data_IF_052724879227
#
_entry.id   IF_052724879227
#
_cell.length_a   1.000
_cell.length_b   1.000
_cell.length_c   1.000
_cell.angle_alpha   90.00
_cell.angle_beta   90.00
_cell.angle_gamma   90.00
#
_symmetry.space_group_name_H-M   'P 1'
#
loop_
_entity.id
_entity.type
_entity.pdbx_description
1 polymer ?
#
# COMPACT_ATOMS: atom_id res chain seq x y z
N UNK A 1 4.43 18.38 -11.92
CA UNK A 1 5.52 17.33 -11.57
C UNK A 1 6.44 17.48 -13.25
N UNK A 2 7.69 17.55 -13.15
CA UNK A 2 7.86 17.36 -14.54
C UNK A 2 8.82 16.26 -14.56
N UNK A 3 7.91 15.41 -15.90
CA UNK A 3 8.13 13.91 -16.08
C UNK A 3 9.94 14.10 -16.46
N UNK A 4 10.89 13.02 -15.63
CA UNK A 4 11.95 13.25 -15.40
C UNK A 4 12.45 12.98 -17.06
N UNK A 5 13.28 12.84 -17.88
CA UNK A 5 14.14 13.19 -18.93
C UNK A 5 14.38 11.47 -19.58
N UNK A 6 14.01 10.88 -20.80
CA UNK A 6 14.16 9.71 -21.28
C UNK A 6 15.42 8.97 -20.67
N UNK A 7 16.25 9.85 -20.55
CA UNK A 7 17.61 9.10 -19.82
C UNK A 7 17.58 8.70 -18.59
N UNK A 8 17.02 9.73 -17.60
CA UNK A 8 17.13 9.54 -16.30
C UNK A 8 15.97 8.45 -15.94
N UNK A 9 15.18 7.80 -17.13
CA UNK A 9 13.79 7.30 -16.45
C UNK A 9 14.35 5.88 -17.21
N UNK A 10 15.19 5.73 -18.24
CA UNK A 10 16.04 4.20 -18.23
C UNK A 10 16.78 4.40 -17.06
N UNK A 11 17.63 5.22 -16.50
CA UNK A 11 18.70 5.06 -15.43
C UNK A 11 17.94 4.67 -14.04
N UNK A 12 17.02 5.22 -13.74
CA UNK A 12 16.05 5.36 -12.35
C UNK A 12 15.56 3.35 -12.75
N UNK A 13 15.50 2.90 -14.08
CA UNK A 13 14.90 1.33 -13.88
C UNK A 13 15.93 0.86 -14.01
N UNK A 14 16.81 0.89 -14.62
CA UNK A 14 18.40 0.21 -14.49
C UNK A 14 18.55 -0.43 -13.15
N UNK A 15 18.26 1.05 -12.12
CA UNK A 15 18.73 1.06 -11.06
C UNK A 15 18.03 -0.19 -10.10
N UNK A 16 16.33 -0.10 -10.10
CA UNK A 16 15.62 -1.39 -9.48
C UNK A 16 16.16 -2.39 -10.14
N UNK A 17 15.92 -2.36 -10.84
CA UNK A 17 16.30 -3.84 -11.45
C UNK A 17 17.82 -4.26 -10.98
N UNK A 18 18.86 -3.80 -11.00
CA UNK A 18 20.09 -4.26 -10.62
C UNK A 18 19.88 -4.56 -9.11
N UNK A 19 19.03 -3.55 -8.67
CA UNK A 19 18.50 -3.80 -6.92
C UNK A 19 18.15 -5.14 -6.41
N UNK A 20 16.91 -5.05 -7.49
CA UNK A 20 15.84 -6.73 -7.50
C UNK A 20 16.19 -8.02 -7.88
N UNK A 21 17.82 -8.00 -7.97
CA UNK A 21 18.32 -9.21 -8.37
C UNK A 21 18.31 -10.66 -7.25
N UNK A 22 18.35 -11.46 -7.99
CA UNK A 22 17.64 -12.41 -6.83
C UNK A 22 18.95 -13.29 -6.54
N UNK A 23 19.93 -12.63 -6.18
CA UNK A 23 21.10 -12.78 -5.14
C UNK A 23 20.97 -12.23 -3.84
N UNK A 24 20.41 -10.80 -4.04
CA UNK A 24 20.05 -10.18 -3.10
C UNK A 24 18.43 -11.00 -2.24
N UNK A 25 18.43 -10.95 -0.51
CA UNK A 25 16.85 -10.79 -0.02
C UNK A 25 16.44 -10.20 -0.39
N UNK A 26 15.41 -10.75 -0.28
CA UNK A 26 13.86 -9.60 -0.91
C UNK A 26 14.20 -7.63 0.28
N UNK A 27 14.59 -8.24 1.27
CA UNK A 27 14.77 -7.37 2.69
C UNK A 27 15.74 -6.44 1.93
N UNK A 28 16.87 -6.86 1.41
CA UNK A 28 17.75 -6.02 1.05
C UNK A 28 17.98 -5.47 -0.51
N UNK A 29 16.80 -6.04 -1.02
CA UNK A 29 16.47 -5.60 -2.34
C UNK A 29 15.74 -4.49 -2.00
N UNK A 30 14.37 -4.30 -1.34
CA UNK A 30 14.11 -3.15 -1.00
C UNK A 30 14.25 -1.85 0.07
N UNK A 31 15.33 -2.43 0.49
CA UNK A 31 16.45 -1.30 1.79
C UNK A 31 17.32 -0.81 0.75
N UNK A 32 18.01 -1.20 0.03
CA UNK A 32 18.82 -0.68 -1.19
C UNK A 32 17.87 0.09 -1.98
N UNK A 33 16.69 -0.42 -2.70
CA UNK A 33 16.02 0.46 -3.75
C UNK A 33 15.32 1.89 -3.14
N UNK A 34 14.66 1.67 -2.09
CA UNK A 34 14.32 2.71 -1.63
C UNK A 34 15.32 3.78 -0.98
N UNK A 35 16.70 3.35 -0.76
CA UNK A 35 17.86 4.27 -0.36
C UNK A 35 18.62 4.83 -1.88
N UNK A 36 18.61 4.20 -2.73
CA UNK A 36 19.03 4.41 -3.66
C UNK A 36 18.44 5.10 -5.31
N UNK A 37 17.26 4.70 -5.10
CA UNK A 37 16.14 5.16 -5.66
C UNK A 37 15.07 6.47 -5.60
N UNK A 38 14.33 5.87 -4.20
CA UNK A 38 13.11 6.72 -3.75
C UNK A 38 14.07 7.75 -2.61
N UNK A 39 15.36 7.94 -2.00
CA UNK A 39 16.05 8.96 -1.38
C UNK A 39 15.80 8.72 -0.22
N UNK A 40 15.20 7.82 0.36
CA UNK A 40 14.96 7.75 1.62
C UNK A 40 16.31 7.50 2.64
N UNK A 41 15.96 8.07 3.50
CA UNK A 41 16.95 8.19 4.97
C UNK A 41 17.16 6.43 4.96
N UNK A 42 18.32 6.40 6.18
CA UNK A 42 18.51 4.86 6.47
C UNK A 42 17.25 4.99 8.05
N UNK A 43 17.05 6.19 8.77
CA UNK A 43 16.33 6.46 9.78
C UNK A 43 14.80 6.11 9.15
N UNK A 44 14.52 6.74 8.15
CA UNK A 44 13.00 6.29 7.71
C UNK A 44 13.05 4.79 7.27
N UNK A 45 13.91 3.97 6.11
CA UNK A 45 13.84 2.96 6.21
C UNK A 45 13.82 1.69 7.60
N UNK A 46 14.45 2.55 8.31
CA UNK A 46 14.46 1.62 9.65
C UNK A 46 13.28 1.33 10.44
N UNK A 47 12.92 2.97 10.28
CA UNK A 47 11.24 2.61 10.65
C UNK A 47 10.31 2.30 10.19
N UNK A 48 10.51 2.28 8.79
CA UNK A 48 9.31 1.42 7.80
C UNK A 48 9.46 -0.35 8.28
N UNK A 49 10.94 -0.95 8.16
CA UNK A 49 10.72 -2.30 8.48
C UNK A 49 11.10 -2.58 10.12
N UNK A 50 10.66 -1.81 10.80
CA UNK A 50 10.61 -1.67 12.72
C UNK A 50 12.03 -2.29 13.16
N UNK A 51 13.17 -1.89 12.62
CA UNK A 51 14.39 -2.17 12.79
C UNK A 51 15.61 -1.64 13.31
N UNK A 52 16.23 -1.82 14.06
CA UNK A 52 17.43 -0.68 14.32
C UNK A 52 18.12 -0.33 13.22
N UNK A 53 18.23 1.70 13.25
CA UNK A 53 19.31 1.88 12.24
C UNK A 53 20.42 1.05 11.82
N UNK A 54 21.13 0.96 12.28
CA UNK A 54 22.44 -0.08 12.11
C UNK A 54 21.90 -1.23 11.50
N UNK A 55 20.95 -1.72 11.57
CA UNK A 55 20.34 -3.17 10.86
C UNK A 55 20.05 -2.80 9.47
N UNK A 56 19.63 -1.52 9.07
CA UNK A 56 19.21 -1.53 7.52
C UNK A 56 20.27 -0.85 7.20
N UNK A 57 21.39 0.09 7.99
CA UNK A 57 22.58 0.48 7.13
C UNK A 57 23.32 -0.73 6.70
N UNK A 58 23.73 -1.61 7.72
CA UNK A 58 24.69 -2.96 7.19
C UNK A 58 23.97 -3.98 6.76
N UNK A 59 23.15 -3.66 6.79
CA UNK A 59 21.82 -4.34 5.00
C UNK A 59 22.11 -3.96 4.09
N UNK A 60 22.19 -2.53 3.63
CA UNK A 60 22.50 -1.74 2.25
C UNK A 60 23.99 -1.98 2.01
N UNK A 61 24.78 -2.23 3.28
CA UNK A 61 26.56 -2.10 2.72
C UNK A 61 26.50 -3.65 2.29
N UNK A 62 25.94 -4.73 3.12
CA UNK A 62 26.32 -6.13 2.40
C UNK A 62 25.63 -6.31 1.09
N UNK A 63 24.57 -5.69 0.59
CA UNK A 63 23.51 -5.55 -0.55
C UNK A 63 24.19 -4.52 -1.63
N UNK A 64 25.39 -3.64 -0.97
CA UNK A 64 26.06 -2.93 -2.34
C UNK A 64 27.32 -4.30 -2.63
N UNK A 65 28.05 -4.55 -1.59
CA UNK A 65 28.96 -5.51 -1.86
C UNK A 65 28.45 -6.60 -2.24
N UNK A 66 27.61 -7.23 -2.16
CA UNK A 66 27.21 -8.34 -2.66
C UNK A 66 26.92 -8.36 -4.70
N UNK A 67 26.44 -7.42 -4.91
CA UNK A 67 26.66 -6.62 -6.55
C UNK A 67 27.40 -6.69 -6.85
N UNK A 68 28.76 -6.32 -6.43
CA UNK A 68 29.89 -6.37 -6.79
C UNK A 68 30.89 -7.13 -7.07
N UNK A 69 30.59 -8.24 -5.64
CA UNK A 69 31.02 -9.70 -5.44
C UNK A 69 30.63 -10.84 -6.53
N UNK A 70 29.98 -10.28 -6.77
CA UNK A 70 28.35 -11.25 -7.57
C UNK A 70 28.13 -10.39 -9.38
N UNK A 71 29.30 -9.30 -9.42
CA UNK A 71 29.37 -8.74 -11.07
C UNK A 71 27.86 -8.34 -11.68
N UNK A 72 27.14 -7.96 -11.04
CA UNK A 72 25.93 -7.55 -11.60
C UNK A 72 26.26 -6.52 -12.30
N UNK A 73 25.29 -6.87 -13.52
CA UNK A 73 25.51 -5.89 -14.68
C UNK A 73 24.83 -4.96 -14.24
N UNK A 74 24.94 -3.54 -14.42
CA UNK A 74 23.72 -2.01 -14.36
C UNK A 74 23.28 -1.85 -15.90
N UNK A 75 22.17 -2.48 -15.84
CA UNK A 75 21.95 -2.36 -17.30
C UNK A 75 19.89 -2.77 -16.86
N UNK A 76 19.03 -2.60 -18.02
CA UNK A 76 17.80 -3.46 -17.80
C UNK A 76 18.21 -4.67 -18.08
N UNK A 77 17.45 -5.86 -17.49
CA UNK A 77 17.81 -7.00 -17.67
C UNK A 77 17.21 -7.54 -19.17
N UNK A 78 17.22 -8.43 -19.69
CA UNK A 78 16.99 -9.43 -21.06
C UNK A 78 16.02 -10.12 -20.64
N UNK A 79 14.43 -10.44 -21.38
CA UNK A 79 13.77 -11.98 -21.46
C UNK A 79 13.54 -12.62 -20.26
N UNK A 80 14.51 -13.49 -19.82
CA UNK A 80 14.16 -14.41 -18.44
C UNK A 80 14.66 -13.65 -17.35
N UNK A 81 15.54 -12.78 -17.60
CA UNK A 81 16.02 -11.92 -16.34
C UNK A 81 15.22 -11.10 -15.79
N UNK A 82 14.38 -10.29 -16.21
CA UNK A 82 13.09 -9.55 -16.19
C UNK A 82 12.27 -10.25 -15.04
N UNK A 83 11.45 -11.37 -15.60
CA UNK A 83 10.48 -12.44 -15.14
C UNK A 83 11.02 -12.55 -13.53
N UNK A 84 12.58 -13.25 -13.01
CA UNK A 84 13.02 -13.15 -11.86
C UNK A 84 13.41 -12.68 -11.13
N UNK A 85 13.36 -11.30 -11.67
CA UNK A 85 13.44 -9.95 -10.84
C UNK A 85 11.97 -9.23 -10.56
N UNK A 86 11.09 -9.77 -11.16
CA UNK A 86 9.88 -8.95 -10.87
C UNK A 86 9.42 -8.85 -9.76
N UNK A 87 8.94 -9.62 -8.89
CA UNK A 87 8.49 -9.80 -7.98
C UNK A 87 9.17 -8.42 -7.15
N UNK A 88 10.66 -8.87 -6.65
CA UNK A 88 11.26 -7.60 -6.33
C UNK A 88 10.63 -6.24 -6.02
N UNK A 89 10.80 -5.89 -8.03
CA UNK A 89 10.74 -4.59 -8.27
C UNK A 89 9.08 -4.62 -8.24
N UNK A 90 7.93 -5.10 -8.44
CA UNK A 90 6.81 -5.09 -7.81
C UNK A 90 6.56 -4.55 -6.36
N UNK A 91 7.51 -5.29 -5.45
CA UNK A 91 7.29 -5.20 -3.97
C UNK A 91 8.08 -3.69 -3.60
N UNK A 92 8.88 -3.38 -4.41
CA UNK A 92 10.01 -1.76 -4.27
C UNK A 92 8.94 -0.88 -4.81
N UNK A 93 8.31 -0.69 -5.65
CA UNK A 93 7.51 -0.07 -6.09
C UNK A 93 6.21 0.46 -5.24
N UNK A 94 5.67 -0.59 -4.99
CA UNK A 94 4.22 -0.96 -4.20
C UNK A 94 4.50 -0.50 -2.30
N UNK A 95 5.40 -0.28 -1.94
CA UNK A 95 6.12 0.07 -0.71
C UNK A 95 6.49 1.56 -0.91
N UNK A 96 6.97 2.08 -1.98
CA UNK A 96 7.17 3.43 -2.72
C UNK A 96 5.91 4.29 -2.56
N UNK A 97 5.00 3.57 -3.48
CA UNK A 97 3.86 4.36 -3.30
C UNK A 97 2.61 4.60 -1.85
N UNK A 98 3.23 3.39 -1.01
CA UNK A 98 2.52 3.60 0.49
C UNK A 98 3.07 4.52 0.96
N UNK A 99 4.62 4.57 1.22
CA UNK A 99 4.99 5.48 2.01
C UNK A 99 4.94 6.59 1.85
N UNK A 100 4.86 7.25 -0.20
CA UNK A 100 4.55 8.47 0.04
C UNK A 100 3.00 8.69 0.02
N UNK A 101 2.10 7.66 -0.54
CA UNK A 101 0.62 7.85 -0.01
C UNK A 101 0.18 8.52 1.36
N UNK A 102 0.62 7.80 2.59
CA UNK A 102 -0.01 7.57 3.32
C UNK A 102 0.82 9.10 4.28
N UNK A 103 1.82 9.33 3.79
CA UNK A 103 2.63 10.27 4.65
C UNK A 103 2.04 11.52 4.57
N UNK A 104 2.17 12.60 6.12
CA UNK A 104 1.91 14.06 6.21
C UNK A 104 2.66 14.44 7.36
N UNK A 105 3.30 15.99 7.29
CA UNK A 105 4.25 16.49 8.40
C UNK A 105 5.05 17.54 7.49
N UNK A 106 6.11 18.01 7.69
CA UNK A 106 6.94 19.48 7.07
C UNK A 106 7.69 19.24 5.87
N UNK A 107 7.44 17.75 5.00
CA UNK A 107 7.60 17.46 3.69
C UNK A 107 6.58 17.05 3.05
N UNK A 108 5.91 17.12 3.29
CA UNK A 108 4.31 16.68 2.25
C UNK A 108 5.11 17.04 0.97
N UNK A 109 5.80 18.05 0.33
CA UNK A 109 5.64 18.58 -1.51
C UNK A 109 7.04 16.88 -1.48
N UNK A 110 7.93 16.88 -0.79
CA UNK A 110 9.08 15.61 -1.30
C UNK A 110 8.00 14.06 -1.55
N UNK A 111 6.74 14.03 -0.41
CA UNK A 111 6.81 13.04 -0.55
C UNK A 111 5.42 12.54 -1.64
N UNK A 112 4.20 13.32 -2.17
CA UNK A 112 4.15 13.50 -2.94
C UNK A 112 4.22 13.05 -4.32
N UNK A 113 5.73 13.48 -4.31
CA UNK A 113 6.96 13.11 -5.46
C UNK A 113 7.02 11.82 -5.87
N UNK A 114 7.05 10.71 -4.48
CA UNK A 114 7.83 9.66 -4.17
C UNK A 114 6.40 9.24 -4.93
N UNK A 115 5.08 9.39 -4.47
CA UNK A 115 3.58 8.26 -4.82
C UNK A 115 3.67 8.64 -6.83
N UNK A 116 4.07 9.58 -7.21
CA UNK A 116 3.59 9.98 -8.32
C UNK A 116 4.95 9.50 -8.99
N UNK A 117 6.39 9.32 -8.26
CA UNK A 117 7.06 8.35 -9.33
C UNK A 117 7.05 6.84 -8.65
N UNK A 118 6.66 6.19 -8.16
CA UNK A 118 6.12 5.14 -8.01
C UNK A 118 5.12 4.38 -9.05
N UNK A 119 4.18 5.39 -9.59
CA UNK A 119 2.87 5.20 -10.44
C UNK A 119 3.90 5.88 -12.05
N UNK A 120 4.67 6.15 -11.83
CA UNK A 120 5.27 6.80 -13.52
C UNK A 120 6.37 5.17 -13.83
N UNK A 121 7.09 4.90 -12.29
CA UNK A 121 8.07 3.90 -12.61
C UNK A 121 7.06 2.82 -13.03
N UNK A 122 5.73 2.23 -12.02
CA UNK A 122 5.00 1.10 -12.83
C UNK A 122 4.56 1.14 -14.23
N UNK A 123 4.13 2.79 -14.55
CA UNK A 123 3.93 3.25 -16.19
C UNK A 123 5.23 2.17 -16.77
N UNK A 124 5.93 2.39 -16.57
CA UNK A 124 7.70 2.72 -17.46
C UNK A 124 7.77 0.06 -17.72
N UNK A 125 7.33 -0.14 -16.22
CA UNK A 125 7.28 -1.67 -15.92
C UNK A 125 6.65 -2.16 -17.09
N UNK A 126 4.84 -1.43 -17.04
CA UNK A 126 3.58 -1.64 -17.80
C UNK A 126 4.42 -2.13 -18.92
N UNK A 127 5.00 -1.14 -19.51
CA UNK A 127 5.19 -0.66 -21.30
C UNK A 127 6.60 -1.43 -21.40
N UNK A 128 7.37 -1.95 -20.42
CA UNK A 128 8.53 -2.97 -20.72
C UNK A 128 7.96 -4.32 -20.94
N UNK A 129 6.98 -4.88 -19.81
CA UNK A 129 6.69 -5.87 -20.00
C UNK A 129 5.06 -6.15 -20.05
N UNK A 130 4.23 -5.83 -21.04
CA UNK A 130 2.75 -5.47 -21.51
C UNK A 130 1.89 -6.72 -20.80
N UNK A 131 2.34 -7.93 -21.03
CA UNK A 131 1.99 -9.07 -21.25
C UNK A 131 2.12 -10.12 -19.57
N UNK A 132 2.48 -8.78 -18.47
CA UNK A 132 2.76 -9.35 -17.02
C UNK A 132 1.63 -8.63 -16.33
N UNK A 133 0.58 -9.85 -15.95
CA UNK A 133 -0.71 -9.22 -15.20
C UNK A 133 -0.31 -8.27 -14.42
N UNK A 134 0.04 -9.10 -12.98
CA UNK A 134 0.81 -8.37 -12.16
C UNK A 134 0.98 -6.99 -12.03
N UNK A 135 1.54 -7.06 -12.76
CA UNK A 135 2.26 -5.28 -13.47
C UNK A 135 1.11 -4.59 -13.54
N UNK A 136 0.21 -4.74 -14.65
CA UNK A 136 -0.70 -3.95 -14.63
C UNK A 136 -1.62 -3.94 -13.21
N UNK A 137 -1.89 -4.96 -12.38
CA UNK A 137 -2.56 -4.83 -11.06
C UNK A 137 -2.05 -3.85 -10.39
N UNK A 138 -0.61 -3.82 -10.13
CA UNK A 138 -0.51 -3.23 -9.47
C UNK A 138 -0.27 -1.74 -10.11
N UNK A 139 -0.22 -1.87 -11.17
CA UNK A 139 -0.34 0.00 -11.81
C UNK A 139 -1.88 0.24 -11.61
N UNK A 140 -2.93 -0.28 -12.01
CA UNK A 140 -4.14 -0.34 -11.80
C UNK A 140 -4.15 0.43 -10.54
N UNK A 141 -3.98 -0.83 -9.51
CA UNK A 141 -3.80 -0.66 -7.94
C UNK A 141 -3.42 1.19 -7.56
N UNK A 142 -2.49 1.34 -7.76
CA UNK A 142 -1.73 2.86 -7.87
C UNK A 142 -2.73 4.04 -7.92
N UNK A 143 -2.88 4.00 -9.13
CA UNK A 143 -3.70 4.75 -10.02
C UNK A 143 -5.04 5.02 -9.17
N UNK A 144 -5.96 3.65 -9.09
CA UNK A 144 -7.32 3.69 -7.87
C UNK A 144 -7.17 4.53 -6.77
N UNK A 145 -5.98 4.24 -5.84
CA UNK A 145 -5.75 5.04 -4.74
C UNK A 145 -5.21 6.41 -4.89
N UNK A 146 -4.65 6.73 -5.75
CA UNK A 146 -4.07 7.94 -6.20
C UNK A 146 -5.26 9.04 -6.74
N UNK A 147 -6.18 8.62 -7.23
CA UNK A 147 -7.19 9.18 -7.58
C UNK A 147 -8.03 10.01 -6.77
N UNK A 148 -8.55 9.41 -5.47
CA UNK A 148 -9.20 10.26 -3.99
C UNK A 148 -8.19 11.03 -2.97
N UNK A 149 -6.59 11.35 -4.11
CA UNK A 149 -5.99 12.13 -2.71
C UNK A 149 -6.36 13.25 -2.55
N UNK A 150 -7.10 14.06 -3.33
CA UNK A 150 -7.98 15.18 -3.64
C UNK A 150 -9.30 15.32 -2.47
N UNK A 151 -9.58 14.01 -2.62
CA UNK A 151 -10.59 13.96 -0.93
C UNK A 151 -10.39 13.64 0.31
N UNK A 152 -8.99 12.87 0.67
CA UNK A 152 -8.54 12.33 1.38
C UNK A 152 -8.48 13.24 2.86
N UNK A 153 -8.18 14.74 2.80
CA UNK A 153 -8.32 15.73 3.87
C UNK A 153 -9.29 17.04 3.96
N UNK A 154 -9.38 17.40 4.59
CA UNK A 154 -10.72 18.61 4.30
C UNK A 154 -9.32 19.98 4.16
N UNK A 155 -10.29 21.08 4.13
CA UNK A 155 -9.41 22.74 4.08
C UNK A 155 -8.56 22.80 5.41
N UNK A 156 -8.82 22.14 6.33
CA UNK A 156 -8.35 22.26 7.50
C UNK A 156 -6.89 20.88 7.81
N UNK A 157 -7.12 20.34 6.54
CA UNK A 157 -5.47 19.53 6.73
C UNK A 157 -6.07 18.62 7.93
N UNK A 158 -7.23 17.65 7.77
CA UNK A 158 -7.76 16.61 9.27
C UNK A 158 -8.23 15.42 8.26
N UNK A 159 -7.51 14.80 7.92
CA UNK A 159 -8.16 13.12 7.40
C UNK A 159 -9.98 12.91 7.43
N UNK A 160 -10.59 12.55 6.22
CA UNK A 160 -11.49 12.34 5.67
C UNK A 160 -11.81 11.08 5.92
N UNK A 161 -12.47 10.29 6.51
CA UNK A 161 -13.37 8.90 6.66
C UNK A 161 -13.70 8.44 4.81
N UNK A 162 -12.97 7.36 4.36
CA UNK A 162 -13.55 6.78 3.06
C UNK A 162 -15.36 7.21 2.99
N UNK A 163 -16.12 6.58 4.21
CA UNK A 163 -17.66 7.08 3.25
C UNK A 163 -17.93 8.62 3.84
N UNK A 164 -17.65 9.29 4.27
CA UNK A 164 -17.40 10.64 4.60
C UNK A 164 -16.75 11.70 3.50
N UNK A 165 -15.51 10.85 2.44
CA UNK A 165 -15.01 11.37 1.19
C UNK A 165 -16.56 11.84 0.17
N UNK A 166 -16.36 13.44 -0.78
CA UNK A 166 -16.85 13.62 -1.04
C UNK A 166 -16.26 13.21 -2.62
N UNK A 167 -17.16 12.31 -3.21
CA UNK A 167 -16.83 11.18 -4.04
C UNK A 167 -16.58 12.21 -5.25
N UNK A 168 -17.06 13.31 -5.76
CA UNK A 168 -17.07 14.43 -6.58
C UNK A 168 -15.90 15.15 -6.85
N UNK A 169 -14.89 15.24 -5.89
CA UNK A 169 -13.42 15.66 -5.85
C UNK A 169 -12.68 14.33 -6.26
N UNK A 170 -13.07 13.35 -6.42
CA UNK A 170 -12.16 12.11 -7.27
C UNK A 170 -12.11 12.14 -8.61
N UNK A 171 -10.63 12.06 -9.27
CA UNK A 171 -10.43 12.11 -10.45
C UNK A 171 -10.79 10.84 -10.88
N UNK A 172 -12.31 10.79 -11.55
CA UNK A 172 -12.39 9.82 -12.40
C UNK A 172 -12.20 9.44 -13.78
N UNK A 173 -11.46 10.62 -14.69
CA UNK A 173 -10.38 9.77 -15.56
C UNK A 173 -8.93 8.70 -15.10
N UNK A 174 -8.68 9.38 -13.84
CA UNK A 174 -7.69 7.91 -13.63
C UNK A 174 -8.42 6.98 -12.86
N UNK A 175 -9.40 6.97 -12.34
CA UNK A 175 -10.37 6.07 -11.74
C UNK A 175 -11.01 5.04 -13.22
N UNK A 176 -10.94 5.95 -14.60
CA UNK A 176 -12.05 5.31 -15.41
C UNK A 176 -10.48 4.22 -16.41
N UNK A 177 -8.93 4.80 -15.97
CA UNK A 177 -7.64 4.90 -16.51
C UNK A 177 -7.33 3.56 -15.78
N UNK A 178 -7.73 3.46 -14.52
CA UNK A 178 -7.25 2.14 -13.54
C UNK A 178 -7.89 0.85 -13.76
N UNK A 179 -9.22 1.34 -13.95
CA UNK A 179 -10.41 -0.01 -14.05
C UNK A 179 -10.03 -0.76 -15.31
N UNK A 180 -10.09 0.29 -16.50
CA UNK A 180 -9.54 -0.05 -17.94
C UNK A 180 -8.21 -1.10 -17.75
N UNK A 181 -6.96 -0.86 -17.00
CA UNK A 181 -6.05 -1.34 -16.98
C UNK A 181 -6.13 -2.70 -16.01
N UNK A 182 -6.76 -3.18 -15.55
CA UNK A 182 -7.25 -3.26 -14.41
C UNK A 182 -8.15 -5.09 -15.53
N UNK A 183 -8.96 -4.65 -16.24
CA UNK A 183 -10.00 -5.24 -17.04
C UNK A 183 -8.67 -6.03 -18.12
N UNK A 184 -7.77 -5.46 -18.56
CA UNK A 184 -6.79 -5.80 -19.41
C UNK A 184 -6.16 -7.16 -18.82
N UNK A 185 -5.81 -6.40 -17.61
CA UNK A 185 -4.92 -7.98 -16.58
C UNK A 185 -5.54 -9.21 -16.45
N UNK A 186 -7.11 -8.90 -16.15
CA UNK A 186 -8.12 -9.74 -15.54
C UNK A 186 -8.18 -10.75 -16.65
N UNK A 187 -8.62 -9.98 -18.36
CA UNK A 187 -8.46 -11.25 -19.32
C UNK A 187 -7.44 -12.08 -19.69
N UNK A 188 -5.85 -12.00 -18.92
CA UNK A 188 -5.08 -12.19 -18.70
C UNK A 188 -5.14 -13.78 -18.44
N UNK A 189 -5.87 -14.14 -17.30
CA UNK A 189 -6.64 -15.32 -15.98
C UNK A 189 -5.66 -15.52 -15.32
N UNK A 190 -4.41 -14.83 -15.27
CA UNK A 190 -3.85 -14.65 -14.37
C UNK A 190 -3.63 -13.63 -13.13
N UNK A 191 -4.49 -13.86 -11.74
CA UNK A 191 -4.78 -12.97 -11.05
C UNK A 191 -3.70 -13.34 -9.92
N UNK A 192 -2.76 -12.67 -9.38
CA UNK A 192 -2.33 -12.32 -8.61
C UNK A 192 -2.61 -11.49 -7.51
N UNK A 193 -1.86 -11.08 -5.99
CA UNK A 193 -2.38 -10.12 -5.07
C UNK A 193 -2.05 -9.05 -5.26
N UNK A 194 -1.80 -8.45 -6.38
CA UNK A 194 -2.06 -6.76 -6.56
C UNK A 194 -3.37 -6.47 -7.96
N UNK A 195 -3.84 -7.65 -8.35
CA UNK A 195 -4.89 -7.27 -9.18
C UNK A 195 -6.27 -7.50 -8.05
N UNK A 196 -5.99 -8.76 -7.29
CA UNK A 196 -6.66 -8.68 -6.18
C UNK A 196 -7.00 -7.28 -5.50
N UNK A 197 -6.23 -7.11 -5.09
CA UNK A 197 -5.83 -5.48 -4.27
C UNK A 197 -6.69 -4.49 -4.77
N UNK A 198 -6.32 -4.24 -6.05
CA UNK A 198 -6.34 -3.21 -7.80
C UNK A 198 -8.26 -3.83 -7.27
N UNK A 199 -9.32 -4.73 -7.50
CA UNK A 199 -10.46 -5.15 -7.68
C UNK A 199 -11.11 -4.25 -6.53
N UNK A 200 -10.41 -5.11 -5.34
CA UNK A 200 -11.19 -4.69 -4.04
C UNK A 200 -11.15 -2.56 -3.95
N UNK A 201 -10.13 -2.03 -4.63
CA UNK A 201 -9.85 -0.92 -4.87
C UNK A 201 -10.66 -0.03 -6.02
N UNK A 202 -11.01 -1.00 -6.55
CA UNK A 202 -11.95 -0.67 -7.70
C UNK A 202 -13.68 -0.86 -7.67
N UNK A 203 -13.76 -1.82 -6.83
CA UNK A 203 -15.35 -1.61 -5.99
C UNK A 203 -15.68 -0.39 -5.36
N UNK A 204 -14.90 -0.28 -4.33
CA UNK A 204 -14.98 0.92 -3.94
C UNK A 204 -15.13 2.29 -4.50
N UNK A 205 -14.52 2.64 -6.10
CA UNK A 205 -13.92 3.73 -6.63
C UNK A 205 -15.65 3.62 -7.50
N UNK A 206 -15.94 2.91 -7.74
CA UNK A 206 -17.22 2.55 -8.93
C UNK A 206 -18.59 2.68 -8.00
N UNK A 207 -18.55 2.24 -6.60
CA UNK A 207 -19.61 2.19 -5.64
C UNK A 207 -20.32 3.74 -5.94
N UNK A 208 -21.33 4.09 -5.95
CA UNK A 208 -22.17 5.41 -6.03
C UNK A 208 -21.87 6.27 -4.96
N UNK A 209 -22.65 5.11 -4.09
CA UNK A 209 -22.02 5.81 -2.30
C UNK A 209 -21.56 4.96 -1.28
N UNK A 210 -21.13 4.87 -0.35
CA UNK A 210 -20.73 3.78 0.87
C UNK A 210 -21.28 3.02 0.96
N UNK A 211 -22.86 3.24 1.23
CA UNK A 211 -23.69 1.81 1.28
C UNK A 211 -24.68 1.11 0.15
N UNK A 212 -23.89 1.46 -1.21
CA UNK A 212 -23.62 0.72 -2.37
C UNK A 212 -22.88 -0.24 -2.36
N UNK A 213 -21.86 0.20 -1.98
CA UNK A 213 -20.91 -0.85 -2.10
C UNK A 213 -20.89 -2.46 -1.87
N UNK A 214 -20.05 -3.37 -3.27
CA UNK A 214 -20.28 -4.65 -2.75
C UNK A 214 -19.50 -5.42 -1.53
N UNK A 215 -20.19 -5.17 -0.55
CA UNK A 215 -19.64 -5.31 0.66
C UNK A 215 -18.89 -7.54 0.02
N UNK A 216 -20.02 -7.82 -0.48
CA UNK A 216 -19.83 -9.39 -0.42
C UNK A 216 -19.13 -9.72 -1.34
N UNK A 217 -19.04 -9.28 -2.60
CA UNK A 217 -17.72 -9.26 -3.59
C UNK A 217 -16.38 -8.77 -2.74
N UNK A 218 -16.65 -7.83 -2.03
CA UNK A 218 -15.15 -7.53 -1.02
C UNK A 218 -14.93 -8.89 -0.35
N UNK A 219 -15.61 -9.37 0.20
CA UNK A 219 -15.23 -10.55 1.44
C UNK A 219 -14.66 -11.58 0.52
N UNK A 220 -15.04 -11.96 -0.74
CA UNK A 220 -14.52 -12.84 -1.52
C UNK A 220 -13.40 -12.86 -2.38
N UNK A 221 -13.35 -11.20 -2.36
CA UNK A 221 -11.87 -10.96 -2.85
C UNK A 221 -10.88 -11.35 -1.53
N UNK A 222 -11.12 -10.57 -0.36
CA UNK A 222 -10.20 -10.80 0.25
C UNK A 222 -9.90 -12.09 1.19
N UNK A 223 -10.98 -13.42 0.52
CA UNK A 223 -10.76 -14.86 0.93
C UNK A 223 -9.87 -15.46 -0.35
N UNK A 224 -10.08 -14.55 -1.24
CA UNK A 224 -8.89 -15.22 -2.33
C UNK A 224 -7.62 -14.60 -2.33
N UNK A 225 -7.41 -13.25 -1.32
CA UNK A 225 -6.34 -12.53 -1.41
C UNK A 225 -5.85 -13.46 -0.66
N UNK A 226 -6.07 -13.70 0.79
CA UNK A 226 -5.52 -14.64 2.00
C UNK A 226 -4.93 -16.04 1.50
N UNK A 227 -5.73 -16.96 0.59
CA UNK A 227 -5.68 -17.78 0.33
C UNK A 227 -4.02 -17.66 -1.09
N UNK A 228 -3.60 -16.47 -1.18
CA UNK A 228 -2.34 -16.19 -1.71
C UNK A 228 -1.40 -15.91 -0.62
N UNK A 229 -1.43 -15.12 0.19
CA UNK A 229 -0.57 -14.59 1.16
C UNK A 229 -1.58 -14.52 2.40
N UNK A 230 -1.13 -15.25 3.22
CA UNK A 230 -1.65 -15.27 4.59
C UNK A 230 -1.23 -14.07 5.49
N UNK A 231 -1.65 -12.88 5.74
CA UNK A 231 -1.11 -11.80 6.60
C UNK A 231 -2.14 -11.35 7.76
N UNK A 232 -2.23 -11.17 8.94
CA UNK A 232 -2.78 -10.63 10.09
C UNK A 232 -3.23 -9.82 9.36
N UNK A 233 -2.80 -8.58 8.69
CA UNK A 233 -3.48 -7.47 8.13
C UNK A 233 -4.47 -7.31 6.86
N UNK A 234 -3.94 -9.00 6.15
CA UNK A 234 -5.20 -9.20 5.02
C UNK A 234 -6.07 -9.60 5.99
N UNK A 235 -6.38 -10.40 7.23
CA UNK A 235 -7.41 -10.82 7.64
C UNK A 235 -8.37 -9.90 8.96
N UNK A 236 -7.35 -9.11 9.01
CA UNK A 236 -8.10 -7.61 9.74
C UNK A 236 -8.79 -6.99 8.86
N UNK A 237 -8.22 -6.68 7.36
CA UNK A 237 -8.87 -5.85 6.38
C UNK A 237 -10.17 -6.81 5.49
N UNK A 238 -10.08 -8.08 6.12
CA UNK A 238 -11.56 -9.20 5.74
C UNK A 238 -12.49 -8.71 6.77
N UNK A 239 -11.91 -9.25 8.02
CA UNK A 239 -12.69 -8.73 9.24
C UNK A 239 -13.81 -7.44 9.10
N UNK A 240 -12.95 -6.49 8.84
CA UNK A 240 -13.49 -5.00 8.02
C UNK A 240 -14.96 -5.01 7.39
N UNK A 241 -14.43 -5.55 6.42
CA UNK A 241 -15.27 -5.89 5.12
C UNK A 241 -16.79 -6.73 5.22
N UNK A 242 -16.33 -7.45 6.28
CA UNK A 242 -17.19 -8.65 7.03
C UNK A 242 -18.61 -7.99 8.11
N UNK A 243 -17.83 -6.93 8.33
CA UNK A 243 -18.41 -6.48 9.31
C UNK A 243 -19.57 -5.34 8.89
N UNK A 244 -19.46 -5.19 7.24
CA UNK A 244 -20.28 -4.14 6.66
C UNK A 244 -21.73 -5.17 5.83
N UNK A 245 -20.92 -6.75 5.53
CA UNK A 245 -21.77 -7.59 5.35
C UNK A 245 -22.56 -8.53 5.68
N UNK A 246 -21.95 -9.05 6.92
CA UNK A 246 -22.75 -9.75 8.03
C UNK A 246 -22.47 -9.56 9.29
N UNK A 247 -22.43 -7.90 9.71
CA UNK A 247 -23.02 -7.12 10.84
C UNK A 247 -21.32 -7.17 11.88
N UNK A 248 -21.49 -6.29 12.80
CA UNK A 248 -20.63 -5.98 13.52
C UNK A 248 -20.13 -7.18 14.47
N UNK A 249 -20.70 -7.85 15.13
CA UNK A 249 -20.56 -9.35 15.71
C UNK A 249 -19.42 -10.24 15.50
N UNK A 250 -19.98 -10.68 13.92
CA UNK A 250 -18.98 -12.03 13.67
C UNK A 250 -17.40 -11.16 13.39
N UNK A 251 -17.71 -10.09 12.88
CA UNK A 251 -16.79 -9.60 12.62
C UNK A 251 -15.45 -9.34 13.72
N UNK A 252 -16.18 -8.89 14.92
CA UNK A 252 -15.36 -8.68 16.10
C UNK A 252 -14.90 -9.82 16.91
N UNK A 253 -15.23 -10.83 16.29
CA UNK A 253 -15.08 -12.28 16.62
C UNK A 253 -13.67 -12.20 15.93
N UNK A 254 -14.01 -12.42 14.40
CA UNK A 254 -12.36 -12.26 14.00
C UNK A 254 -11.04 -11.03 14.29
N UNK A 255 -11.54 -10.31 14.22
CA UNK A 255 -10.52 -9.09 14.54
C UNK A 255 -10.21 -9.74 16.20
N UNK A 256 -10.73 -10.64 17.15
CA UNK A 256 -10.37 -10.51 18.31
C UNK A 256 -9.35 -11.84 17.91
N UNK A 257 -9.65 -12.88 17.37
CA UNK A 257 -8.36 -13.50 16.89
C UNK A 257 -7.20 -13.60 16.71
N UNK A 258 -6.77 -12.07 16.51
CA UNK A 258 -6.01 -11.50 15.97
C UNK A 258 -5.48 -10.62 17.31
N UNK A 259 -5.62 -10.74 18.16
CA UNK A 259 -5.09 -9.47 19.27
C UNK A 259 -4.05 -10.04 19.62
N UNK A 260 -3.44 -10.95 19.84
CA UNK A 260 -1.90 -11.77 20.13
C UNK A 260 -1.16 -11.34 19.16
N UNK A 261 -1.42 -11.36 17.90
CA UNK A 261 -0.40 -10.82 16.48
C UNK A 261 -0.14 -9.45 16.34
N UNK A 262 -1.23 -8.70 16.79
CA UNK A 262 -1.53 -6.91 16.11
C UNK A 262 -1.68 -6.22 17.41
N UNK A 263 -1.20 -6.39 18.50
CA UNK A 263 -1.43 -6.17 20.11
C UNK A 263 -0.40 -4.85 19.67
N UNK A 264 0.33 -4.63 18.99
CA UNK A 264 1.44 -3.35 18.56
C UNK A 264 0.50 -2.43 17.40
N UNK A 265 -0.42 -2.96 16.75
CA UNK A 265 -0.81 -2.15 15.78
C UNK A 265 -2.13 -1.90 15.88
N UNK A 266 -1.87 -0.07 15.83
CA UNK A 266 -2.48 0.87 16.48
C UNK A 266 -4.51 0.72 15.26
N UNK A 267 -4.14 0.35 13.80
CA UNK A 267 -5.57 -0.06 13.13
C UNK A 267 -6.20 -1.37 13.36
N UNK A 268 -5.46 -2.00 14.48
CA UNK A 268 -6.13 -3.17 14.93
C UNK A 268 -7.04 -2.39 15.93
N UNK A 269 -6.11 -2.02 16.63
CA UNK A 269 -7.24 -1.35 18.32
C UNK A 269 -8.45 -0.22 17.81
N UNK A 270 -7.88 0.38 16.59
CA UNK A 270 -8.84 1.42 16.07
C UNK A 270 -10.37 0.59 15.30
N UNK A 271 -9.84 -0.55 14.19
CA UNK A 271 -10.99 -1.49 13.82
C UNK A 271 -11.78 -2.00 14.58
N UNK A 272 -11.33 -2.41 15.99
CA UNK A 272 -11.70 -3.37 17.47
C UNK A 272 -12.70 -1.87 17.80
N UNK A 273 -12.14 -1.10 18.25
CA UNK A 273 -13.35 0.18 18.87
C UNK A 273 -14.66 0.49 18.03
N UNK A 274 -14.13 0.53 16.79
CA UNK A 274 -15.57 0.82 15.64
C UNK A 274 -16.65 -0.43 15.88
N UNK A 275 -15.56 -1.42 15.94
CA UNK A 275 -17.31 -2.48 16.18
C UNK A 275 -17.63 -2.58 17.54
N UNK A 276 -17.06 -2.57 18.26
CA UNK A 276 -17.44 -2.16 20.08
C UNK A 276 -18.43 -0.93 19.99
N UNK A 277 -18.08 -0.32 19.23
CA UNK A 277 -19.19 1.14 19.38
C UNK A 277 -20.51 0.73 18.70
N UNK A 278 -20.65 -0.07 17.30
CA UNK A 278 -21.26 0.03 16.71
C UNK A 278 -22.54 -1.67 17.55
N UNK A 279 -21.76 -2.39 18.63
CA UNK A 279 -22.38 -3.17 19.22
C UNK A 279 -22.99 -2.63 20.66
N UNK A 280 -22.59 -1.51 20.90
CA UNK A 280 -22.98 -0.82 21.91
C UNK A 280 -22.37 -0.82 23.24
N UNK A 281 -20.78 -1.27 23.05
CA UNK A 281 -19.93 -1.20 24.23
C UNK A 281 -18.98 -0.39 24.34
N UNK A 282 -19.38 1.06 24.61
CA UNK A 282 -18.68 2.05 24.40
C UNK A 282 -17.58 2.83 25.12
N UNK A 283 -17.86 1.74 26.55
CA UNK A 283 -16.42 1.51 27.44
C UNK A 283 -15.37 1.05 26.90
N UNK A 284 -15.36 -0.20 26.33
CA UNK A 284 -14.84 -0.57 25.89
C UNK A 284 -14.07 -0.43 24.55
N UNK A 285 -15.10 0.29 23.89
CA UNK A 285 -14.40 0.50 22.45
C UNK A 285 -13.70 2.42 23.11
N UNK A 286 -14.00 2.28 23.81
CA UNK A 286 -13.10 3.69 24.32
C UNK A 286 -11.67 3.28 24.80
N UNK A 287 -11.95 2.10 25.58
CA UNK A 287 -10.19 1.60 26.06
C UNK A 287 -9.53 0.95 24.54
N UNK A 288 -9.89 0.57 23.76
CA UNK A 288 -9.36 0.32 22.92
C UNK A 288 -9.26 1.47 21.39
N UNK A 289 -9.60 2.31 21.64
CA UNK A 289 -9.24 3.85 20.96
C UNK A 289 -8.32 4.47 21.48
N UNK A 290 -8.12 4.57 23.15
CA UNK A 290 -7.34 5.58 23.88
C UNK A 290 -5.85 4.21 23.26
N UNK A 291 -5.96 3.03 23.23
CA UNK A 291 -4.70 2.16 23.03
C UNK A 291 -4.06 2.43 21.53
N UNK A 292 -5.41 2.57 20.44
CA UNK A 292 -4.96 2.98 19.12
C UNK A 292 -4.15 4.43 18.88
N UNK A 293 -4.60 5.18 19.94
CA UNK A 293 -3.90 6.52 19.89
C UNK A 293 -2.77 6.95 20.36
N UNK A 294 -2.34 5.96 21.43
CA UNK A 294 -0.95 5.41 22.05
C UNK A 294 -0.03 5.11 21.02
N UNK A 295 -0.63 4.24 20.29
CA UNK A 295 0.46 3.48 19.08
C UNK A 295 0.92 4.01 17.84
N UNK A 296 -0.60 4.99 17.55
CA UNK A 296 -0.29 6.21 16.17
C UNK A 296 0.57 6.86 16.00
N UNK A 297 1.50 6.66 15.66
CA UNK A 297 3.09 7.94 15.52
C UNK A 297 2.28 8.97 14.36
N UNK A 298 1.64 8.73 13.38
CA UNK A 298 0.93 9.66 12.12
C UNK A 298 0.08 10.88 12.43
N UNK A 299 0.34 12.24 12.39
CA UNK A 299 -0.22 13.32 13.42
C UNK A 299 -1.42 13.43 12.55
N UNK A 300 -1.71 13.10 11.78
CA UNK A 300 -3.43 13.02 11.69
C UNK A 300 -4.47 12.29 11.43
N UNK A 301 -3.79 10.72 11.48
CA UNK A 301 -4.49 9.69 12.40
C UNK A 301 -4.55 9.85 13.49
N UNK A 302 -3.49 10.40 14.48
CA UNK A 302 -3.84 10.80 15.88
C UNK A 302 -5.18 11.94 16.36
N UNK A 303 -4.96 12.91 15.42
CA UNK A 303 -6.03 13.67 14.97
C UNK A 303 -7.69 13.27 15.17
N UNK A 304 -7.76 12.37 14.05
CA UNK A 304 -8.80 11.99 14.00
C UNK A 304 -8.94 11.07 15.45
N UNK A 305 -8.57 10.04 16.00
CA UNK A 305 -8.69 9.26 17.25
C UNK A 305 -8.96 10.17 17.89
N UNK A 306 -8.10 11.41 18.27
CA UNK A 306 -8.34 12.65 19.57
C UNK A 306 -9.84 13.17 19.10
N UNK A 307 -10.33 13.18 17.82
CA UNK A 307 -12.13 13.37 17.78
C UNK A 307 -12.66 12.38 18.27
N UNK A 308 -12.60 11.35 17.54
CA UNK A 308 -13.59 10.10 17.89
C UNK A 308 -13.46 9.72 19.50
N UNK A 309 -12.57 10.35 20.10
CA UNK A 309 -12.51 10.04 21.74
C UNK A 309 -13.13 11.08 22.67
N UNK A 310 -13.67 12.18 21.82
CA UNK A 310 -14.02 13.76 22.31
C UNK A 310 -15.73 13.54 22.00
N UNK A 311 -16.19 12.60 20.82
CA UNK A 311 -17.46 12.60 20.59
C UNK A 311 -18.36 11.75 21.35
#
# INVERSE_FOLDING_TARGET
>A
PLSPEPVEADDRLRLIFTCCHPALSQEAQVALTLRAVAGFTTAEIAAAFLVAEATVAQRIVRAKRKIVDAHIPYRVPDGSELGERLDGVLSVLYLMFNEGYLSRGAQVGMRRDIADDAIWLAGLVAKLMPDQPEVLGLLALMKLNVARSAARFDAAGEMVLLPEQERRLWDHATIAEGIAILDRAGAMRASGPYQIQAAIAALYSEAPSWDETDWHQIVLLYDALQRMADSPVIRLNRAIALSHFAGPAPALGEVNDLAMTLDGYHLFHSARAELLEQLGEPLLAREARMRALELCQNPAERSLLERKLRA
#
